data_IF_866024424069
#
_entry.id   IF_866024424069
#
_cell.length_a   1.000
_cell.length_b   1.000
_cell.length_c   1.000
_cell.angle_alpha   90.00
_cell.angle_beta   90.00
_cell.angle_gamma   90.00
#
_symmetry.space_group_name_H-M   'P 1'
#
loop_
_entity.id
_entity.type
_entity.pdbx_description
1 polymer ?
#
# COMPACT_ATOMS: atom_id res chain seq x y z
N UNK A 1 7.29 20.16 -12.60
CA UNK A 1 6.81 19.06 -13.78
C UNK A 1 5.72 20.83 -14.24
N UNK A 2 6.15 21.26 -15.85
CA UNK A 2 5.51 22.13 -16.45
C UNK A 2 4.20 21.42 -17.31
N UNK A 3 3.05 21.49 -16.12
CA UNK A 3 1.55 21.23 -17.24
C UNK A 3 1.21 22.21 -18.37
N UNK A 4 1.93 21.72 -19.29
CA UNK A 4 1.32 22.79 -20.69
C UNK A 4 0.45 21.79 -21.99
N UNK A 5 -0.61 20.90 -20.84
CA UNK A 5 -1.48 20.01 -22.21
C UNK A 5 -2.41 21.36 -22.11
N UNK A 6 -3.64 20.88 -23.23
CA UNK A 6 -4.38 21.96 -23.52
C UNK A 6 -5.35 20.71 -23.25
N UNK A 7 -6.32 20.63 -22.32
CA UNK A 7 -7.50 19.88 -21.97
C UNK A 7 -8.78 19.37 -22.96
N UNK A 8 -8.78 20.78 -23.95
CA UNK A 8 -9.47 20.47 -24.79
C UNK A 8 -9.18 21.00 -26.46
N UNK A 9 -9.73 20.75 -27.50
CA UNK A 9 -10.16 19.51 -27.93
C UNK A 9 -9.70 18.40 -27.16
N UNK A 10 -9.67 16.96 -26.84
CA UNK A 10 -9.30 16.10 -26.55
C UNK A 10 -8.63 15.76 -27.89
N UNK A 11 -7.50 14.49 -27.30
CA UNK A 11 -6.47 13.96 -28.31
C UNK A 11 -6.21 12.68 -27.62
N UNK A 12 -5.64 11.76 -28.87
CA UNK A 12 -5.47 10.44 -28.27
C UNK A 12 -5.81 9.56 -27.25
N UNK A 13 -4.84 9.76 -26.48
CA UNK A 13 -5.26 8.69 -24.58
C UNK A 13 -6.78 9.68 -24.02
N UNK A 14 -6.94 10.97 -24.28
CA UNK A 14 -8.37 11.84 -23.70
C UNK A 14 -9.21 11.38 -24.46
N UNK A 15 -9.41 11.06 -25.94
CA UNK A 15 -10.13 10.21 -26.42
C UNK A 15 -10.73 8.90 -26.23
N UNK A 16 -9.08 8.18 -25.27
CA UNK A 16 -9.90 6.78 -25.10
C UNK A 16 -10.09 6.60 -24.02
N UNK A 17 -9.89 7.96 -22.85
CA UNK A 17 -10.40 8.07 -21.67
C UNK A 17 -11.92 8.42 -21.72
N UNK A 18 -12.27 9.19 -22.52
CA UNK A 18 -14.12 9.17 -22.74
C UNK A 18 -14.72 8.12 -23.37
N UNK A 19 -14.27 7.80 -24.49
CA UNK A 19 -14.17 6.54 -24.65
C UNK A 19 -14.83 5.55 -23.45
N UNK A 20 -13.79 5.33 -22.98
CA UNK A 20 -13.94 4.00 -21.34
C UNK A 20 -15.26 4.67 -20.54
N UNK A 21 -15.04 5.94 -19.97
CA UNK A 21 -15.87 6.35 -19.26
C UNK A 21 -17.55 6.72 -20.03
N UNK A 22 -17.95 6.69 -21.67
CA UNK A 22 -19.03 6.42 -21.95
C UNK A 22 -19.39 5.06 -22.34
N UNK A 23 -18.74 4.05 -22.18
CA UNK A 23 -19.09 2.92 -21.49
C UNK A 23 -19.46 2.38 -20.71
N UNK A 24 -18.95 3.18 -19.78
CA UNK A 24 -19.63 2.68 -18.29
C UNK A 24 -20.74 3.45 -17.93
N UNK A 25 -20.66 4.63 -18.36
CA UNK A 25 -22.00 4.89 -18.29
C UNK A 25 -23.24 4.46 -18.99
N UNK A 26 -23.40 4.05 -19.98
CA UNK A 26 -24.08 3.28 -20.73
C UNK A 26 -24.18 2.01 -20.12
N UNK A 27 -23.76 1.12 -19.13
CA UNK A 27 -23.77 0.22 -18.93
C UNK A 27 -24.43 0.22 -17.11
N UNK A 28 -23.63 1.31 -16.56
CA UNK A 28 -24.27 1.72 -15.04
C UNK A 28 -24.83 2.75 -14.76
N UNK A 29 -24.96 3.87 -15.73
CA UNK A 29 -26.28 4.90 -15.67
C UNK A 29 -25.41 5.71 -15.41
N UNK A 30 -26.06 7.17 -15.83
CA UNK A 30 -25.39 8.19 -15.82
C UNK A 30 -25.35 8.77 -14.26
N UNK A 31 -25.89 8.16 -13.09
CA UNK A 31 -26.28 8.41 -11.90
C UNK A 31 -25.10 8.43 -11.14
N UNK A 32 -24.02 7.38 -10.77
CA UNK A 32 -23.05 7.53 -10.40
C UNK A 32 -22.11 8.28 -10.82
N UNK A 33 -21.97 9.34 -12.12
CA UNK A 33 -20.91 10.03 -12.49
C UNK A 33 -21.54 11.47 -12.13
N UNK A 34 -22.87 11.45 -12.81
CA UNK A 34 -23.62 12.97 -12.17
C UNK A 34 -24.30 13.02 -10.94
N UNK A 35 -24.81 11.92 -9.83
CA UNK A 35 -25.64 12.28 -8.76
C UNK A 35 -25.65 11.64 -7.75
N UNK A 36 -24.20 10.50 -7.72
CA UNK A 36 -23.53 10.05 -6.53
C UNK A 36 -22.51 10.73 -5.87
N UNK A 37 -22.88 11.05 -4.46
CA UNK A 37 -21.80 11.51 -4.10
C UNK A 37 -20.19 11.12 -4.07
N UNK A 38 -19.61 11.93 -3.99
CA UNK A 38 -17.82 12.10 -4.69
C UNK A 38 -17.25 11.55 -3.24
N UNK A 39 -16.82 10.28 -2.83
CA UNK A 39 -15.80 10.47 -1.36
C UNK A 39 -14.58 10.87 -1.30
N UNK A 40 -14.62 11.91 0.04
CA UNK A 40 -13.31 12.51 0.40
C UNK A 40 -12.39 11.39 1.34
N UNK A 41 -10.78 12.02 1.00
CA UNK A 41 -9.97 11.18 1.44
C UNK A 41 -9.86 11.43 3.12
N UNK A 42 -10.50 11.65 4.26
CA UNK A 42 -10.68 12.36 4.92
C UNK A 42 -11.36 11.20 6.66
N UNK A 43 -11.06 11.52 7.68
CA UNK A 43 -11.74 10.87 8.81
C UNK A 43 -12.72 10.56 8.39
N UNK A 44 -13.95 11.76 7.85
CA UNK A 44 -15.32 11.47 8.37
C UNK A 44 -15.95 10.60 7.21
N UNK A 45 -15.68 10.24 6.10
CA UNK A 45 -15.68 9.58 5.11
C UNK A 45 -14.93 8.09 5.69
N UNK A 46 -13.86 7.89 6.71
CA UNK A 46 -12.78 7.14 6.90
C UNK A 46 -12.72 7.11 8.25
N UNK A 47 -13.78 6.47 8.99
CA UNK A 47 -13.94 6.80 10.53
C UNK A 47 -13.13 5.70 11.31
N UNK A 48 -12.79 4.67 10.70
CA UNK A 48 -12.39 3.35 11.00
C UNK A 48 -10.74 3.29 10.90
N UNK A 49 -10.18 3.22 12.17
CA UNK A 49 -8.95 3.33 12.17
C UNK A 49 -7.98 2.31 11.73
N UNK A 50 -6.82 2.53 10.99
CA UNK A 50 -6.52 1.68 10.12
C UNK A 50 -5.50 0.86 10.67
N UNK A 51 -6.08 -0.21 10.58
CA UNK A 51 -5.03 -1.56 10.80
C UNK A 51 -4.34 -2.37 10.04
N UNK A 52 -3.05 -2.59 9.86
CA UNK A 52 -3.11 -3.56 8.25
C UNK A 52 -2.94 -5.36 8.65
N UNK A 53 -4.37 -5.60 8.60
CA UNK A 53 -4.78 -7.03 9.02
C UNK A 53 -6.13 -7.02 8.14
N UNK A 54 -6.23 -8.37 7.61
CA UNK A 54 -7.30 -8.86 6.37
C UNK A 54 -8.48 -8.33 6.86
N UNK A 55 -8.75 -8.65 8.23
CA UNK A 55 -9.97 -7.64 8.64
C UNK A 55 -10.75 -6.35 8.18
N UNK A 56 -9.45 -5.68 8.59
CA UNK A 56 -9.25 -4.34 8.17
C UNK A 56 -9.11 -3.99 6.52
N UNK A 57 -8.52 -4.77 5.93
CA UNK A 57 -8.86 -4.38 4.11
C UNK A 57 -10.10 -4.88 3.89
N UNK A 58 -10.98 -6.12 4.52
CA UNK A 58 -12.36 -6.10 4.08
C UNK A 58 -13.29 -5.17 4.35
N UNK A 59 -13.26 -4.79 5.70
CA UNK A 59 -13.82 -3.64 5.89
C UNK A 59 -13.85 -2.59 5.38
N UNK A 60 -12.37 -2.04 4.86
CA UNK A 60 -12.00 -1.08 3.79
C UNK A 60 -12.86 -1.33 2.71
N UNK A 61 -12.88 -2.30 2.05
CA UNK A 61 -13.25 -2.85 0.92
C UNK A 61 -15.07 -2.76 0.93
N UNK A 62 -15.51 -3.08 1.79
CA UNK A 62 -17.31 -2.91 2.30
C UNK A 62 -17.41 -1.90 2.44
N UNK A 63 -16.55 -0.78 2.88
CA UNK A 63 -16.66 0.82 3.02
C UNK A 63 -16.68 1.50 1.05
N UNK A 64 -15.77 0.95 1.22
CA UNK A 64 -15.82 1.16 -0.48
C UNK A 64 -17.01 1.03 -1.94
N UNK A 65 -17.45 -0.15 -1.59
CA UNK A 65 -18.63 -0.48 -2.57
C UNK A 65 -19.71 0.40 -1.34
N UNK A 66 -19.76 0.66 -0.95
CA UNK A 66 -20.89 1.72 -0.10
C UNK A 66 -20.58 3.16 -0.40
N UNK A 67 -19.67 3.53 -0.38
CA UNK A 67 -19.58 4.54 -1.26
C UNK A 67 -19.27 4.43 -2.41
N UNK A 68 -19.46 3.74 -3.44
CA UNK A 68 -19.18 3.73 -4.54
C UNK A 68 -21.30 3.32 -5.41
N UNK A 69 -21.70 3.16 -4.34
CA UNK A 69 -23.15 2.75 -4.39
C UNK A 69 -22.73 1.39 -5.61
N UNK A 70 -22.41 0.49 -5.02
CA UNK A 70 -22.14 -0.88 -5.54
C UNK A 70 -22.60 -1.85 -4.77
N UNK A 71 -23.49 -2.59 -5.28
CA UNK A 71 -24.12 -4.05 -4.11
C UNK A 71 -23.04 -5.08 -4.89
N UNK A 72 -22.22 -5.00 -4.24
CA UNK A 72 -21.34 -6.18 -4.25
C UNK A 72 -21.05 -6.88 -2.93
N UNK A 73 -21.15 -8.10 -2.23
CA UNK A 73 -20.70 -9.06 -1.24
C UNK A 73 -18.47 -8.82 -1.82
N UNK A 74 -18.65 -8.68 -0.67
CA UNK A 74 -17.03 -9.18 -0.43
C UNK A 74 -15.88 -10.69 -0.06
N UNK A 75 -14.91 -11.13 -0.54
CA UNK A 75 -14.78 -12.29 -0.25
C UNK A 75 -12.65 -11.98 -0.49
N UNK A 76 -12.10 -12.08 0.54
CA UNK A 76 -10.89 -11.54 1.05
C UNK A 76 -10.28 -13.02 0.83
N UNK A 77 -9.01 -13.59 0.07
CA UNK A 77 -8.29 -14.74 0.23
C UNK A 77 -7.07 -13.61 0.87
N UNK A 78 -6.44 -14.68 2.24
CA UNK A 78 -5.40 -13.73 3.03
C UNK A 78 -4.77 -14.89 2.63
N UNK A 79 -3.77 -14.47 1.97
CA UNK A 79 -2.09 -15.43 1.19
C UNK A 79 -0.94 -14.71 2.12
N UNK A 80 -1.11 -13.92 2.94
CA UNK A 80 0.22 -13.27 3.18
C UNK A 80 1.27 -13.83 3.93
N UNK A 81 2.03 -14.50 3.24
CA UNK A 81 3.18 -15.00 3.91
C UNK A 81 4.35 -14.16 5.18
N UNK A 82 4.43 -14.24 6.06
CA UNK A 82 5.24 -13.40 7.54
C UNK A 82 6.90 -13.52 6.69
N UNK A 83 6.85 -13.01 5.87
CA UNK A 83 8.41 -11.60 5.78
C UNK A 83 8.52 -10.95 6.16
N UNK A 84 9.34 -11.17 6.96
CA UNK A 84 10.38 -10.05 7.52
C UNK A 84 11.17 -9.27 6.63
N UNK A 85 10.41 -8.50 5.89
CA UNK A 85 10.78 -7.09 5.01
C UNK A 85 12.01 -6.49 5.55
N UNK A 86 13.07 -6.49 5.45
CA UNK A 86 13.90 -5.75 6.02
C UNK A 86 14.09 -3.73 5.72
N UNK A 87 12.88 -4.01 4.54
CA UNK A 87 12.64 -2.61 3.81
C UNK A 87 11.60 -1.97 4.72
N UNK A 88 11.85 -0.33 5.25
CA UNK A 88 10.91 0.42 6.10
C UNK A 88 9.92 0.95 5.22
N UNK A 89 10.09 1.12 3.63
CA UNK A 89 8.67 0.88 2.54
C UNK A 89 8.34 0.01 2.54
N UNK A 90 7.52 -0.62 2.11
CA UNK A 90 6.39 -1.89 1.74
C UNK A 90 5.41 -1.47 0.81
N UNK A 91 5.25 -2.26 -0.10
CA UNK A 91 4.03 -1.72 -0.98
C UNK A 91 2.98 -2.89 -0.72
N UNK A 92 1.81 -2.52 -0.62
CA UNK A 92 0.29 -3.73 -0.30
C UNK A 92 0.44 -4.20 -1.87
N UNK A 93 0.10 -5.37 -1.75
CA UNK A 93 0.00 -6.54 -2.89
C UNK A 93 -1.79 -6.90 -2.53
N UNK A 94 -2.25 -6.32 -3.04
CA UNK A 94 -4.13 -6.42 -2.78
C UNK A 94 -4.37 -6.10 -4.33
N UNK A 95 -5.22 -7.57 -4.93
CA UNK A 95 -5.54 -7.34 -6.16
C UNK A 95 -7.17 -8.22 -6.06
N UNK A 96 -8.35 -7.28 -7.29
CA UNK A 96 -9.18 -7.98 -6.64
C UNK A 96 -8.86 -9.07 -8.31
N UNK A 97 -9.64 -10.21 -8.07
CA UNK A 97 -9.45 -11.60 -8.44
C UNK A 97 -10.60 -11.93 -9.51
N UNK A 98 -11.45 -11.81 -9.12
CA UNK A 98 -12.95 -11.84 -9.79
C UNK A 98 -14.35 -11.38 -8.98
N UNK A 99 -15.32 -11.38 -10.04
CA UNK A 99 -16.85 -10.84 -9.13
C UNK A 99 -17.70 -11.83 -10.28
N UNK A 100 -18.18 -12.66 -9.30
CA UNK A 100 -19.60 -13.75 -9.49
C UNK A 100 -20.34 -14.05 -8.88
N UNK A 101 -21.72 -13.91 -9.10
CA UNK A 101 -22.64 -13.97 -8.75
C UNK A 101 -23.34 -13.00 -6.94
N UNK A 102 -22.69 -11.67 -7.53
CA UNK A 102 -22.90 -10.72 -6.81
C UNK A 102 -21.53 -10.46 -5.91
N UNK A 103 -20.34 -11.39 -5.73
CA UNK A 103 -19.89 -11.42 -4.64
C UNK A 103 -18.25 -10.85 -5.34
N UNK A 104 -17.72 -9.90 -5.37
CA UNK A 104 -16.08 -9.85 -5.67
C UNK A 104 -15.31 -10.46 -4.70
N UNK A 105 -14.16 -10.74 -5.30
CA UNK A 105 -13.58 -11.84 -4.91
C UNK A 105 -12.14 -11.15 -4.66
N UNK A 106 -11.18 -10.54 -3.84
CA UNK A 106 -9.67 -10.23 -3.74
C UNK A 106 -8.76 -11.47 -2.73
N UNK A 107 -7.63 -11.00 -3.45
CA UNK A 107 -6.14 -11.63 -2.97
C UNK A 107 -5.70 -10.55 -2.09
N UNK A 108 -5.05 -11.27 -1.06
CA UNK A 108 -4.18 -10.03 0.24
C UNK A 108 -2.86 -10.97 0.21
N UNK A 109 -1.80 -10.51 -0.79
CA UNK A 109 -0.72 -10.98 -0.65
C UNK A 109 0.37 -10.53 0.46
N UNK A 110 -0.18 -9.00 0.76
CA UNK A 110 1.17 -8.16 1.77
C UNK A 110 0.34 -6.85 1.58
N UNK A 111 0.52 -6.43 3.14
CA UNK A 111 -0.16 -4.84 3.36
C UNK A 111 1.53 -3.81 3.53
N UNK A 112 1.28 -3.22 2.78
CA UNK A 112 2.48 -2.53 3.18
C UNK A 112 2.14 -0.90 4.05
N UNK A 113 3.16 -0.27 3.64
CA UNK A 113 2.95 1.54 4.45
C UNK A 113 1.97 2.80 3.63
N UNK A 114 1.19 2.03 2.35
CA UNK A 114 1.17 2.92 1.47
C UNK A 114 -0.10 3.39 1.81
N UNK A 115 -0.87 4.20 0.72
CA UNK A 115 -2.10 4.32 0.61
C UNK A 115 -2.97 3.60 0.01
N UNK A 116 -3.46 2.16 1.03
CA UNK A 116 -4.20 1.66 0.69
C UNK A 116 -5.72 1.39 0.68
N UNK A 117 -6.58 2.88 0.60
CA UNK A 117 -7.38 2.61 0.32
C UNK A 117 -7.43 3.24 -1.43
N UNK A 118 -6.65 4.04 -1.47
CA UNK A 118 -6.83 4.98 -2.77
C UNK A 118 -6.20 3.81 -3.69
N UNK A 119 -5.42 2.58 -3.69
CA UNK A 119 -4.77 1.11 -4.03
C UNK A 119 -6.30 0.30 -4.50
N UNK A 120 -7.46 0.19 -3.22
CA UNK A 120 -8.33 -0.31 -3.40
C UNK A 120 -9.61 -0.18 -3.99
N UNK A 121 -9.57 1.39 -4.25
CA UNK A 121 -10.66 2.23 -4.75
C UNK A 121 -10.56 2.00 -6.51
N UNK A 122 -9.32 1.43 -6.53
CA UNK A 122 -8.99 1.16 -8.07
C UNK A 122 -9.44 -0.35 -8.57
N UNK A 123 -9.02 -1.16 -7.58
CA UNK A 123 -9.27 -2.61 -7.35
C UNK A 123 -11.01 -2.41 -7.29
N UNK A 124 -11.56 -1.54 -6.61
CA UNK A 124 -13.11 -1.74 -6.37
C UNK A 124 -13.46 -1.44 -7.98
N UNK A 125 -13.16 -0.55 -8.58
CA UNK A 125 -13.71 -0.25 -9.89
C UNK A 125 -13.39 -1.16 -11.00
N UNK A 126 -12.30 -2.27 -10.92
CA UNK A 126 -11.97 -3.39 -11.45
C UNK A 126 -13.22 -4.17 -11.23
N UNK A 127 -13.86 -4.60 -10.37
CA UNK A 127 -14.57 -5.43 -9.71
C UNK A 127 -15.94 -5.09 -10.26
N UNK A 128 -16.13 -3.48 -10.37
CA UNK A 128 -17.46 -3.14 -10.92
C UNK A 128 -17.83 -3.39 -12.30
N UNK A 129 -16.27 -3.21 -12.89
CA UNK A 129 -16.55 -3.38 -14.71
C UNK A 129 -16.76 -4.61 -15.14
N UNK A 130 -16.24 -5.56 -14.29
CA UNK A 130 -16.44 -7.09 -14.68
C UNK A 130 -17.97 -7.74 -14.03
N UNK A 131 -18.05 -6.86 -13.01
CA UNK A 131 -19.95 -6.75 -12.87
C UNK A 131 -20.63 -6.59 -13.70
N UNK A 132 -20.79 -5.54 -14.12
CA UNK A 132 -21.89 -4.25 -15.12
C UNK A 132 -21.63 -5.30 -16.86
N UNK A 133 -20.46 -5.93 -17.28
CA UNK A 133 -19.75 -6.83 -18.02
C UNK A 133 -20.76 -7.93 -18.09
N UNK A 134 -20.71 -8.57 -17.42
CA UNK A 134 -21.19 -9.87 -16.76
C UNK A 134 -22.55 -10.00 -16.72
N UNK A 135 -23.37 -8.71 -17.10
CA UNK A 135 -24.92 -9.02 -16.57
C UNK A 135 -25.62 -9.07 -18.30
N UNK A 136 -24.77 -9.55 -19.00
CA UNK A 136 -25.41 -10.06 -20.49
C UNK A 136 -25.23 -11.40 -20.43
N UNK A 137 -26.26 -12.25 -20.28
CA UNK A 137 -26.32 -14.02 -19.60
C UNK A 137 -26.34 -14.71 -20.94
N UNK A 138 -26.28 -14.07 -22.19
CA UNK A 138 -25.54 -14.57 -23.43
C UNK A 138 -24.30 -14.07 -23.98
N UNK A 139 -23.83 -13.74 -23.22
CA UNK A 139 -22.19 -13.38 -23.84
C UNK A 139 -21.44 -15.00 -23.30
N UNK A 140 -20.47 -15.07 -24.08
CA UNK A 140 -19.21 -15.66 -23.14
C UNK A 140 -18.39 -14.67 -22.59
N UNK A 141 -17.86 -15.48 -21.14
CA UNK A 141 -17.18 -14.89 -20.32
C UNK A 141 -16.04 -13.84 -21.45
N UNK A 142 -16.09 -12.77 -20.79
CA UNK A 142 -14.66 -11.85 -21.19
C UNK A 142 -13.87 -12.59 -21.25
N UNK A 143 -13.03 -12.55 -22.72
CA UNK A 143 -11.73 -13.83 -22.40
C UNK A 143 -10.32 -12.58 -21.74
N UNK A 144 -10.59 -11.68 -21.08
CA UNK A 144 -9.69 -11.18 -20.17
C UNK A 144 -10.35 -9.92 -19.13
N UNK A 145 -9.53 -10.12 -17.68
CA UNK A 145 -9.82 -9.22 -16.79
C UNK A 145 -9.59 -7.99 -17.27
N UNK A 146 -10.31 -6.96 -16.64
CA UNK A 146 -10.69 -5.56 -16.89
C UNK A 146 -9.03 -5.06 -16.59
N UNK A 147 -8.60 -4.41 -17.51
CA UNK A 147 -7.59 -3.64 -16.86
C UNK A 147 -7.39 -2.68 -15.76
N UNK A 148 -6.02 -2.41 -15.16
CA UNK A 148 -6.05 -1.57 -14.00
C UNK A 148 -6.33 -0.24 -14.31
N UNK A 149 -5.69 0.69 -15.71
CA UNK A 149 -6.53 1.48 -16.63
C UNK A 149 -8.10 1.32 -16.65
N UNK A 150 -8.82 0.93 -17.08
CA UNK A 150 -10.23 0.48 -16.94
C UNK A 150 -10.91 0.80 -15.79
N UNK A 151 -10.03 0.15 -14.67
CA UNK A 151 -10.48 -0.06 -13.13
C UNK A 151 -10.16 1.10 -12.43
N UNK A 152 -9.16 2.03 -12.75
CA UNK A 152 -9.03 3.18 -12.54
C UNK A 152 -10.02 4.42 -12.76
N UNK A 153 -10.54 4.50 -14.40
CA UNK A 153 -11.82 5.20 -14.53
C UNK A 153 -13.05 4.84 -14.34
N UNK A 154 -13.49 3.66 -13.72
CA UNK A 154 -14.61 3.18 -13.06
C UNK A 154 -14.38 3.79 -11.61
N UNK A 155 -13.07 4.26 -11.15
CA UNK A 155 -13.34 4.15 -9.62
C UNK A 155 -13.51 5.26 -9.54
N UNK A 156 -13.35 6.61 -10.34
CA UNK A 156 -13.61 7.82 -11.18
C UNK A 156 -14.92 8.11 -11.21
N UNK A 157 -15.79 6.91 -12.03
CA UNK A 157 -17.04 7.09 -12.53
C UNK A 157 -18.02 7.02 -11.25
N UNK A 158 -17.81 5.72 -10.25
CA UNK A 158 -18.07 5.29 -9.40
C UNK A 158 -17.90 6.86 -7.92
N UNK A 159 -17.50 7.56 -7.89
CA UNK A 159 -17.41 8.58 -7.32
C UNK A 159 -16.37 8.40 -5.93
N UNK A 160 -14.91 7.43 -6.08
CA UNK A 160 -13.67 7.04 -5.24
C UNK A 160 -12.84 7.63 -6.08
N UNK A 161 -13.23 8.70 -7.17
CA UNK A 161 -11.64 9.71 -8.00
C UNK A 161 -11.06 10.07 -6.98
N UNK A 162 -11.57 11.06 -5.86
CA UNK A 162 -10.22 11.80 -5.25
C UNK A 162 -9.41 10.38 -4.27
N UNK A 163 -9.79 9.44 -3.72
CA UNK A 163 -9.16 8.64 -2.51
C UNK A 163 -8.38 8.00 -3.76
N UNK A 164 -8.82 7.67 -4.98
CA UNK A 164 -7.42 6.55 -6.11
C UNK A 164 -6.67 7.87 -6.28
N UNK A 165 -7.10 9.34 -6.73
CA UNK A 165 -6.37 10.22 -7.02
C UNK A 165 -4.91 10.50 -6.18
N UNK A 166 -5.42 10.46 -4.66
CA UNK A 166 -4.24 10.85 -3.81
C UNK A 166 -3.32 9.64 -3.46
N UNK A 167 -3.47 8.11 -4.44
CA UNK A 167 -2.58 7.36 -4.41
C UNK A 167 -1.96 7.29 -5.48
N UNK A 168 -2.39 7.68 -6.79
CA UNK A 168 -1.90 7.90 -8.31
C UNK A 168 -0.57 8.32 -8.19
N UNK A 169 -0.24 8.98 -7.78
CA UNK A 169 1.97 9.28 -7.48
C UNK A 169 1.61 10.00 -6.36
N UNK A 170 2.37 9.39 -5.52
CA UNK A 170 3.17 10.20 -3.96
C UNK A 170 4.61 9.50 -3.87
N UNK A 171 5.02 10.87 -2.67
CA UNK A 171 6.27 10.71 -2.11
C UNK A 171 5.95 9.92 -0.82
N UNK A 172 6.79 9.04 -0.39
CA UNK A 172 6.93 8.01 0.96
C UNK A 172 8.26 8.33 1.65
N UNK A 173 8.70 8.54 2.22
CA UNK A 173 9.62 8.75 3.52
C UNK A 173 9.55 7.72 4.74
N UNK A 174 10.49 6.94 4.66
CA UNK A 174 10.58 6.11 6.40
C UNK A 174 11.99 6.82 6.93
N UNK A 175 12.13 6.56 8.23
CA UNK A 175 13.02 6.66 8.59
C UNK A 175 13.54 5.96 9.99
N UNK A 176 14.68 5.03 10.13
CA UNK A 176 14.85 4.31 11.66
C UNK A 176 16.03 4.48 11.89
N UNK A 177 16.43 4.59 13.04
CA UNK A 177 17.62 3.99 13.63
C UNK A 177 18.24 2.79 13.24
N UNK A 178 19.12 2.83 12.89
CA UNK A 178 20.03 1.47 13.00
C UNK A 178 21.71 2.01 13.54
N UNK A 179 21.54 1.55 15.28
CA UNK A 179 22.83 1.88 16.19
C UNK A 179 23.23 3.40 16.25
N UNK A 180 23.66 3.95 15.31
CA UNK A 180 24.20 5.50 15.89
C UNK A 180 23.97 5.92 14.35
N UNK A 181 23.47 5.79 13.02
CA UNK A 181 22.74 6.11 12.28
C UNK A 181 21.78 5.87 12.15
N UNK A 182 21.37 7.10 11.31
CA UNK A 182 19.58 7.51 11.03
C UNK A 182 19.56 6.72 9.23
N UNK A 183 18.94 6.33 9.04
CA UNK A 183 18.77 5.53 7.59
C UNK A 183 17.29 5.75 7.25
N UNK A 184 17.65 6.64 6.00
CA UNK A 184 16.06 7.33 5.26
C UNK A 184 15.82 6.30 4.35
N UNK A 185 14.10 5.90 3.91
CA UNK A 185 14.29 5.58 2.71
C UNK A 185 13.36 6.41 2.44
N UNK A 186 13.44 6.82 0.78
CA UNK A 186 12.80 7.95 0.18
C UNK A 186 12.01 7.18 -1.34
N UNK A 187 10.74 6.93 -1.54
CA UNK A 187 10.41 5.96 -2.79
C UNK A 187 9.40 7.19 -3.40
N UNK A 188 9.02 7.13 -4.69
CA UNK A 188 7.65 7.70 -5.76
C UNK A 188 6.60 6.27 -5.50
N UNK A 189 5.77 6.46 -5.42
CA UNK A 189 4.82 5.17 -5.71
C UNK A 189 3.56 5.72 -6.69
N UNK A 190 3.49 4.74 -7.33
CA UNK A 190 2.63 4.68 -8.21
C UNK A 190 1.22 3.85 -8.12
N UNK A 191 0.04 4.03 -8.61
CA UNK A 191 -0.89 2.91 -8.19
C UNK A 191 -2.21 3.55 -9.00
N UNK A 192 -2.54 2.12 -9.17
CA UNK A 192 -3.68 2.31 -9.97
C UNK A 192 -3.16 1.91 -12.05
N UNK A 193 -3.95 2.77 -12.68
CA UNK A 193 -3.84 2.49 -14.30
C UNK A 193 -3.75 3.68 -14.84
N UNK A 194 -3.79 4.82 -14.33
CA UNK A 194 -4.18 6.31 -15.22
C UNK A 194 -2.55 7.26 -14.87
N UNK A 195 -2.05 8.09 -15.36
CA UNK A 195 -1.50 8.94 -14.85
C UNK A 195 -1.85 10.06 -14.20
N UNK A 196 -0.92 10.98 -13.51
CA UNK A 196 -2.08 12.11 -12.80
C UNK A 196 -2.44 12.94 -14.09
N UNK A 197 -2.23 13.27 -14.88
CA UNK A 197 -2.99 14.12 -15.58
C UNK A 197 -4.69 13.86 -16.14
N UNK A 198 -4.19 12.04 -16.17
CA UNK A 198 -5.40 10.96 -17.40
C UNK A 198 -6.10 11.49 -15.82
N UNK A 199 -6.37 10.86 -14.56
CA UNK A 199 -6.97 11.39 -13.48
C UNK A 199 -7.74 12.61 -13.23
N UNK A 200 -7.11 13.73 -13.22
CA UNK A 200 -7.09 15.33 -13.08
C UNK A 200 -7.88 15.37 -14.33
N UNK A 201 -7.49 15.06 -15.54
CA UNK A 201 -8.79 14.96 -16.60
C UNK A 201 -10.24 14.50 -16.41
N UNK A 202 -10.23 13.61 -15.92
CA UNK A 202 -11.44 12.55 -15.65
C UNK A 202 -12.28 13.17 -14.70
N UNK A 203 -11.76 13.89 -13.28
CA UNK A 203 -12.12 14.78 -11.91
C UNK A 203 -12.72 15.75 -12.41
N UNK A 204 -11.64 16.25 -13.24
CA UNK A 204 -12.59 17.73 -14.02
C UNK A 204 -13.59 17.48 -14.87
N UNK A 205 -13.93 16.84 -15.68
CA UNK A 205 -15.14 15.93 -16.15
C UNK A 205 -15.88 15.99 -15.25
N UNK A 206 -15.64 15.47 -14.26
CA UNK A 206 -16.96 14.70 -13.33
C UNK A 206 -17.55 16.14 -13.12
N UNK A 207 -16.47 17.15 -12.04
CA UNK A 207 -16.96 18.07 -11.81
C UNK A 207 -17.47 19.33 -12.81
N UNK A 208 -17.38 19.24 -14.15
CA UNK A 208 -17.85 20.46 -15.19
C UNK A 208 -19.04 19.77 -15.45
N UNK A 209 -19.17 18.71 -15.60
CA UNK A 209 -21.11 17.72 -15.55
C UNK A 209 -21.76 18.25 -14.50
N UNK A 210 -21.29 17.95 -13.45
CA UNK A 210 -22.28 18.12 -12.03
C UNK A 210 -22.34 19.98 -12.24
N UNK A 211 -22.04 20.24 -12.62
CA UNK A 211 -22.27 21.51 -12.60
C UNK A 211 -22.11 22.07 -11.01
N UNK A 212 -21.58 21.72 -10.22
CA UNK A 212 -21.59 22.13 -8.68
C UNK A 212 -20.29 21.98 -8.13
N UNK A 213 -20.22 22.56 -7.19
CA UNK A 213 -18.62 22.05 -5.89
C UNK A 213 -18.94 20.91 -5.88
N UNK A 214 -17.75 20.23 -6.10
CA UNK A 214 -17.50 18.62 -4.91
C UNK A 214 -16.48 18.87 -4.26
N UNK A 215 -17.48 18.53 -2.55
CA UNK A 215 -16.65 18.90 -1.28
C UNK A 215 -15.51 18.36 -1.36
N UNK A 216 -15.52 16.97 -1.69
CA UNK A 216 -14.53 15.93 -1.73
C UNK A 216 -13.02 16.41 -2.00
N UNK A 217 -13.13 17.19 -3.53
CA UNK A 217 -12.16 17.97 -3.80
C UNK A 217 -11.08 19.18 -3.11
N UNK A 218 -11.79 19.22 -2.14
CA UNK A 218 -10.94 20.33 -0.85
C UNK A 218 -10.00 18.67 0.21
N UNK A 219 -10.47 17.46 -0.07
CA UNK A 219 -8.80 16.67 0.69
C UNK A 219 -8.23 15.87 -0.12
N UNK A 220 -7.89 16.40 -1.57
CA UNK A 220 -6.94 16.25 -2.62
C UNK A 220 -5.72 16.93 -1.84
N UNK A 221 -4.79 16.24 -2.28
CA UNK A 221 -3.45 16.86 -1.85
C UNK A 221 -2.97 18.20 -2.28
N UNK A 222 -2.25 19.19 -1.99
CA UNK A 222 -2.44 20.29 -2.52
C UNK A 222 -1.73 20.24 -3.84
N UNK A 223 -1.22 19.78 -4.24
CA UNK A 223 -0.44 19.66 -5.33
C UNK A 223 -1.35 19.69 -6.74
N UNK A 224 -2.28 18.44 -6.03
CA UNK A 224 -3.18 18.04 -7.31
C UNK A 224 -4.27 19.15 -7.12
N UNK A 225 -4.66 19.60 -6.21
CA UNK A 225 -6.03 20.66 -5.99
C UNK A 225 -5.67 21.83 -6.94
N UNK A 226 -4.54 22.39 -7.07
CA UNK A 226 -4.02 23.67 -8.07
C UNK A 226 -4.58 23.53 -9.74
N UNK A 227 -3.82 21.82 -10.03
CA UNK A 227 -4.32 21.68 -11.30
C UNK A 227 -5.30 21.13 -11.42
N UNK A 228 -6.40 20.27 -10.51
CA UNK A 228 -7.17 20.10 -10.65
C UNK A 228 -8.03 21.09 -10.90
N UNK A 229 -8.25 22.35 -10.14
CA UNK A 229 -8.75 24.02 -10.53
C UNK A 229 -8.66 24.38 -12.03
N UNK A 230 -7.36 24.25 -12.36
CA UNK A 230 -7.26 24.54 -13.59
C UNK A 230 -7.29 23.92 -14.49
N UNK A 231 -8.00 22.52 -14.64
CA UNK A 231 -8.37 21.93 -15.68
C UNK A 231 -9.79 22.07 -15.58
N UNK A 232 -10.69 21.99 -14.63
CA UNK A 232 -11.83 22.34 -14.67
C UNK A 232 -12.66 23.91 -15.57
N UNK A 233 -11.58 24.66 -15.19
CA UNK A 233 -11.41 26.46 -15.55
C UNK A 233 -11.56 25.83 -17.29
N UNK A 234 -10.61 25.16 -17.47
CA UNK A 234 -10.40 25.46 -19.21
C UNK A 234 -11.51 24.20 -19.70
N UNK A 235 -11.96 22.91 -19.17
CA UNK A 235 -12.86 22.29 -19.53
C UNK A 235 -14.55 22.79 -19.57
N UNK A 236 -14.27 23.81 -18.52
CA UNK A 236 -16.05 24.59 -17.83
C UNK A 236 -16.27 24.69 -19.19
N UNK A 237 -15.74 25.50 -20.12
CA UNK A 237 -16.82 26.09 -21.12
C UNK A 237 -17.14 24.88 -22.49
N UNK A 238 -16.41 24.02 -21.85
CA UNK A 238 -16.93 23.01 -23.38
C UNK A 238 -18.09 21.89 -22.53
N UNK A 239 -18.37 21.94 -21.55
CA UNK A 239 -19.34 20.89 -20.91
C UNK A 239 -20.67 20.17 -21.95
N UNK A 240 -21.24 21.22 -22.62
CA UNK A 240 -21.96 20.53 -23.70
C UNK A 240 -21.84 19.77 -24.43
N UNK A 241 -20.33 19.85 -25.04
CA UNK A 241 -19.74 19.30 -25.93
C UNK A 241 -19.07 18.00 -25.76
N UNK A 242 -18.69 18.14 -24.03
CA UNK A 242 -17.95 16.89 -23.03
C UNK A 242 -19.68 15.60 -23.16
N UNK A 243 -20.83 16.54 -22.50
CA UNK A 243 -21.67 15.74 -22.19
C UNK A 243 -22.60 15.34 -23.78
N UNK A 244 -22.26 15.59 -24.59
CA UNK A 244 -22.94 15.01 -25.97
C UNK A 244 -21.79 13.56 -26.63
N UNK A 245 -20.70 14.19 -25.95
CA UNK A 245 -19.52 13.18 -26.13
C UNK A 245 -19.75 11.61 -25.64
N UNK A 246 -20.20 11.79 -24.57
CA UNK A 246 -20.63 11.16 -23.37
C UNK A 246 -22.03 10.52 -23.81
N UNK A 247 -22.61 10.95 -24.44
CA UNK A 247 -24.12 10.52 -24.95
C UNK A 247 -24.84 10.69 -23.58
N UNK A 248 -24.85 12.11 -23.13
CA UNK A 248 -25.27 12.17 -21.27
C UNK A 248 -26.73 13.11 -22.05
N UNK A 249 -27.81 12.77 -21.79
CA UNK A 249 -28.44 14.24 -21.11
C UNK A 249 -28.84 14.61 -19.60
N UNK A 250 -28.08 15.97 -19.66
CA UNK A 250 -27.60 16.58 -18.23
C UNK A 250 -29.12 16.86 -17.47
N UNK A 251 -29.94 16.88 -18.77
CA UNK A 251 -31.73 17.39 -18.27
C UNK A 251 -32.76 16.34 -17.79
N UNK A 252 -31.72 15.13 -18.51
CA UNK A 252 -33.32 13.92 -17.89
C UNK A 252 -33.16 14.06 -16.38
N UNK A 253 -34.27 13.28 -16.45
CA UNK A 253 -34.59 13.11 -14.53
C UNK A 253 -34.01 11.74 -14.43
N UNK A 254 -33.50 11.45 -13.51
CA UNK A 254 -32.73 10.46 -13.05
C UNK A 254 -33.07 10.08 -12.09
N UNK A 255 -33.18 8.67 -11.77
CA UNK A 255 -33.33 7.98 -10.43
C UNK A 255 -32.80 8.46 -9.42
N UNK A 256 -33.00 8.86 -8.42
CA UNK A 256 -31.99 8.83 -7.31
C UNK A 256 -31.29 7.23 -6.40
N UNK A 257 -29.80 7.64 -6.61
CA UNK A 257 -28.91 6.57 -5.85
C UNK A 257 -29.30 5.82 -4.63
N UNK A 258 -30.66 4.94 -4.51
CA UNK A 258 -30.92 5.03 -2.87
C UNK A 258 -29.50 3.93 -2.73
N UNK A 259 -29.37 4.59 -0.77
CA UNK A 259 -28.79 3.88 -0.10
C UNK A 259 -28.61 3.22 0.68
N UNK A 260 -27.76 2.08 0.89
CA UNK A 260 -28.28 1.99 2.67
C UNK A 260 -27.47 2.42 4.03
N UNK A 261 -27.85 2.67 5.05
CA UNK A 261 -27.25 3.10 5.89
C UNK A 261 -25.62 2.76 5.86
N UNK A 262 -25.62 3.95 6.56
CA UNK A 262 -23.83 3.53 6.35
C UNK A 262 -23.48 2.13 7.60
N UNK A 263 -22.13 1.50 6.69
CA UNK A 263 -22.12 0.82 7.61
C UNK A 263 -21.18 1.21 9.22
N UNK A 264 -21.86 0.82 10.39
CA UNK A 264 -21.03 1.78 11.51
C UNK A 264 -20.01 1.57 11.84
N UNK A 265 -18.82 2.63 12.31
CA UNK A 265 -17.80 2.53 12.49
C UNK A 265 -17.57 1.73 13.98
N UNK A 266 -16.45 0.75 13.50
CA UNK A 266 -16.31 -0.41 14.13
C UNK A 266 -14.85 0.32 15.75
N UNK A 267 -16.15 0.50 17.03
CA UNK A 267 -15.16 1.10 18.46
C UNK A 267 -13.83 0.27 18.44
N UNK A 268 -12.76 0.33 19.34
CA UNK A 268 -11.65 -0.19 18.85
C UNK A 268 -12.09 -1.80 20.07
N UNK A 269 -12.57 -0.55 20.81
CA UNK A 269 -12.70 -1.44 22.39
C UNK A 269 -13.81 -2.71 21.77
N UNK A 270 -14.34 -2.89 20.45
CA UNK A 270 -15.05 -4.36 20.57
C UNK A 270 -14.00 -5.77 19.61
N UNK A 271 -12.93 -4.98 19.71
CA UNK A 271 -11.64 -6.20 19.26
C UNK A 271 -11.01 -6.51 20.75
N UNK A 272 -11.59 -8.10 20.93
CA UNK A 272 -10.43 -8.80 21.92
C UNK A 272 -8.92 -7.94 21.11
N UNK A 273 -8.12 -7.63 22.38
CA UNK A 273 -6.59 -7.47 22.18
C UNK A 273 -6.36 -8.54 21.06
N UNK A 274 -5.57 -8.37 20.45
CA UNK A 274 -5.32 -9.37 19.44
C UNK A 274 -4.39 -10.01 20.31
N UNK A 275 -4.43 -11.52 20.40
CA UNK A 275 -3.49 -11.83 21.66
C UNK A 275 -2.41 -11.53 21.01
N UNK A 276 -1.83 -11.28 22.07
CA UNK A 276 0.21 -10.38 21.90
C UNK A 276 0.82 -11.28 20.94
N UNK A 277 0.31 -10.75 20.31
CA UNK A 277 0.95 -11.48 18.40
C UNK A 277 2.28 -12.46 19.14
N UNK A 278 2.18 -13.89 18.70
CA UNK A 278 3.89 -14.59 19.33
C UNK A 278 4.45 -14.29 18.40
N UNK A 279 5.84 -14.33 18.41
CA UNK A 279 7.16 -14.06 18.19
C UNK A 279 8.15 -14.91 18.87
N UNK A 280 9.20 -15.13 18.00
CA UNK A 280 9.85 -16.05 18.68
C UNK A 280 11.34 -15.45 18.64
N UNK A 281 12.49 -15.50 20.07
CA UNK A 281 13.71 -15.52 19.78
C UNK A 281 14.59 -15.97 18.99
N UNK A 282 15.80 -15.37 18.34
CA UNK A 282 16.97 -15.87 17.77
C UNK A 282 18.12 -15.52 18.43
N UNK A 283 18.95 -16.16 18.75
CA UNK A 283 19.70 -15.96 18.93
C UNK A 283 21.42 -15.14 18.01
N UNK A 284 21.63 -14.28 17.67
CA UNK A 284 22.31 -13.61 17.06
C UNK A 284 24.07 -13.65 17.70
N UNK A 285 24.41 -13.93 16.84
CA UNK A 285 26.05 -13.67 17.43
C UNK A 285 26.94 -12.63 17.24
N UNK A 286 27.91 -12.17 18.06
CA UNK A 286 28.42 -11.02 17.88
C UNK A 286 30.14 -11.17 16.83
N UNK A 287 30.24 -12.38 16.24
CA UNK A 287 31.22 -12.74 15.72
C UNK A 287 31.76 -12.17 14.70
N UNK A 288 30.94 -11.32 14.62
CA UNK A 288 31.77 -10.39 13.05
C UNK A 288 32.21 -9.09 13.92
N UNK A 289 31.51 -8.75 14.66
CA UNK A 289 32.08 -7.86 15.66
C UNK A 289 33.07 -7.87 16.42
N UNK A 290 33.04 -9.26 16.90
CA UNK A 290 34.64 -9.60 17.95
C UNK A 290 35.86 -9.98 16.83
N UNK A 291 35.62 -10.43 15.66
CA UNK A 291 36.62 -9.89 14.72
C UNK A 291 37.02 -8.99 14.42
N UNK A 292 36.01 -7.81 13.99
CA UNK A 292 36.96 -6.29 14.26
C UNK A 292 37.37 -6.10 15.47
N UNK A 293 36.93 -6.22 16.49
CA UNK A 293 37.77 -5.95 17.28
C UNK A 293 39.18 -6.52 17.91
N UNK A 294 39.02 -7.75 17.01
CA UNK A 294 40.21 -8.79 17.31
C UNK A 294 41.08 -8.27 16.40
N UNK A 295 40.57 -7.42 15.29
CA UNK A 295 42.01 -6.82 14.06
C UNK A 295 42.11 -5.64 14.51
N UNK A 296 41.44 -4.77 15.54
CA UNK A 296 41.88 -3.55 16.17
C UNK A 296 42.95 -3.80 16.80
N UNK A 297 42.95 -4.86 17.64
CA UNK A 297 44.27 -4.98 18.70
C UNK A 297 45.03 -5.43 18.07
N UNK A 298 45.04 -6.26 16.91
CA UNK A 298 46.05 -7.31 16.11
C UNK A 298 46.94 -6.07 15.10
N UNK A 299 46.45 -4.80 14.54
CA UNK A 299 47.14 -3.53 13.96
C UNK A 299 47.38 -2.78 15.19
N UNK A 300 47.55 -2.89 16.58
CA UNK A 300 48.06 -1.71 17.28
C UNK A 300 48.84 -2.67 17.65
N UNK A 301 49.29 -3.92 17.95
CA UNK A 301 50.10 -4.33 18.20
C UNK A 301 51.43 -4.73 17.29
N UNK A 302 50.70 -4.50 16.38
CA UNK A 302 52.01 -4.62 14.69
C UNK A 302 52.76 -3.05 14.79
N UNK A 303 51.61 -2.19 15.12
CA UNK A 303 52.44 -0.83 15.19
C UNK A 303 53.47 -0.83 15.96
N UNK A 304 52.80 -0.98 17.50
CA UNK A 304 53.80 -1.11 18.87
C UNK A 304 55.15 -1.91 18.80
N UNK A 305 54.72 -3.06 18.13
CA UNK A 305 56.24 -4.10 17.87
C UNK A 305 57.20 -3.44 16.88
N UNK A 306 56.21 -3.13 15.76
CA UNK A 306 57.06 -2.22 14.60
C UNK A 306 57.78 -1.46 14.81
N UNK A 307 57.82 -0.59 15.95
CA UNK A 307 58.22 0.84 16.45
C UNK A 307 59.36 0.64 17.28
N UNK A 308 59.13 -0.43 18.30
CA UNK A 308 60.05 -0.94 19.53
C UNK A 308 60.83 -1.54 19.49
N UNK A 309 61.10 -2.87 18.37
CA UNK A 309 61.87 -4.32 18.28
C UNK A 309 62.43 -4.68 16.62
N UNK A 310 62.06 -3.18 15.86
CA UNK A 310 62.34 -3.68 14.30
C UNK A 310 61.72 -5.64 13.98
N UNK A 311 61.56 -5.38 12.91
CA UNK A 311 60.42 -6.29 11.84
C UNK A 311 61.20 -7.89 11.45
N UNK A 312 61.79 -8.23 12.96
CA UNK A 312 62.68 -9.05 12.55
C UNK A 312 62.22 -10.75 12.87
N UNK A 313 60.17 -10.59 13.60
CA UNK A 313 60.02 -11.77 13.75
C UNK A 313 58.68 -11.66 13.05
N UNK A 314 58.70 -12.20 11.64
CA UNK A 314 57.54 -12.08 11.02
C UNK A 314 56.35 -13.47 11.30
N UNK A 315 56.93 -14.37 12.02
CA UNK A 315 55.85 -15.12 12.83
C UNK A 315 54.99 -14.54 13.66
N UNK A 316 55.91 -13.36 14.21
CA UNK A 316 54.55 -12.64 15.45
C UNK A 316 53.55 -11.86 14.69
N UNK A 317 54.33 -11.37 13.72
CA UNK A 317 53.43 -10.51 12.61
C UNK A 317 52.37 -10.98 12.14
N UNK A 318 52.80 -11.92 11.37
CA UNK A 318 51.42 -13.48 11.21
C UNK A 318 50.46 -13.88 12.05
N UNK A 319 50.87 -14.13 13.07
CA UNK A 319 49.89 -14.73 14.42
C UNK A 319 49.46 -13.54 15.00
N UNK A 320 49.90 -12.51 14.94
CA UNK A 320 48.65 -11.31 15.05
C UNK A 320 48.08 -10.67 14.18
N UNK A 321 48.08 -10.80 12.96
CA UNK A 321 47.30 -10.05 12.40
C UNK A 321 46.28 -11.58 11.59
N UNK A 322 46.29 -12.32 11.79
CA UNK A 322 45.17 -13.57 11.55
C UNK A 322 44.82 -14.41 12.85
N UNK A 323 45.45 -14.17 13.65
CA UNK A 323 45.04 -15.33 15.47
C UNK A 323 44.23 -14.21 16.12
N UNK A 324 44.73 -12.58 16.05
CA UNK A 324 43.71 -12.09 16.89
C UNK A 324 42.72 -12.14 16.28
N UNK A 325 42.06 -11.63 15.31
CA UNK A 325 40.57 -11.41 14.59
C UNK A 325 39.95 -12.86 14.33
N UNK A 326 40.85 -13.90 14.12
CA UNK A 326 40.03 -15.15 14.47
C UNK A 326 39.67 -16.03 15.60
N UNK A 327 40.13 -15.25 16.81
CA UNK A 327 40.21 -15.56 18.37
C UNK A 327 39.02 -14.40 18.56
N UNK A 328 38.85 -13.37 18.26
CA UNK A 328 38.15 -12.20 18.29
C UNK A 328 36.59 -12.60 17.83
N UNK A 329 36.86 -13.47 16.78
CA UNK A 329 35.37 -13.93 15.90
C UNK A 329 34.77 -15.84 16.44
N UNK A 330 35.58 -16.37 17.34
CA UNK A 330 35.60 -17.04 18.00
C UNK A 330 34.79 -16.84 19.31
N UNK A 331 35.87 -15.51 19.96
CA UNK A 331 35.00 -15.21 21.54
C UNK A 331 33.91 -14.36 21.01
N UNK A 332 33.80 -13.63 20.18
CA UNK A 332 32.13 -12.82 19.78
C UNK A 332 31.67 -14.18 19.11
N UNK A 333 31.45 -15.34 18.84
CA UNK A 333 30.26 -16.01 18.35
C UNK A 333 29.68 -16.20 19.75
N UNK A 334 30.47 -16.74 21.03
CA UNK A 334 30.74 -17.70 21.89
C UNK A 334 29.52 -16.69 22.61
N UNK A 335 29.22 -14.86 22.62
CA UNK A 335 28.78 -14.32 23.19
C UNK A 335 27.47 -13.84 22.25
N UNK A 336 26.69 -14.85 22.07
CA UNK A 336 25.02 -14.47 21.50
C UNK A 336 24.60 -13.44 22.53
N UNK A 337 23.39 -12.75 21.74
CA UNK A 337 22.44 -11.95 22.33
C UNK A 337 21.01 -12.56 21.37
N UNK A 338 19.94 -12.51 22.22
CA UNK A 338 18.76 -12.85 21.75
C UNK A 338 18.41 -11.84 20.92
N UNK A 339 17.61 -11.47 20.29
CA UNK A 339 17.04 -10.73 19.44
C UNK A 339 15.43 -11.16 18.76
N UNK A 340 14.53 -10.26 19.22
CA UNK A 340 13.18 -10.60 18.48
C UNK A 340 13.45 -11.08 16.71
N UNK A 341 12.63 -11.96 16.13
CA UNK A 341 12.61 -12.06 14.82
C UNK A 341 11.75 -11.15 14.47
N UNK A 342 10.73 -10.64 14.76
CA UNK A 342 9.94 -9.32 13.85
C UNK A 342 10.47 -8.12 13.86
N UNK A 343 10.97 -7.27 15.33
CA UNK A 343 11.27 -6.27 14.86
C UNK A 343 13.13 -6.20 14.76
N UNK A 344 13.88 -7.24 15.07
CA UNK A 344 15.29 -7.41 15.25
C UNK A 344 15.60 -6.71 16.39
N UNK A 345 14.50 -6.33 17.88
CA UNK A 345 15.07 -5.43 18.76
C UNK A 345 15.58 -6.43 20.14
N UNK A 346 16.48 -6.14 20.85
CA UNK A 346 17.24 -6.47 21.76
C UNK A 346 16.25 -7.22 22.77
N UNK A 347 16.64 -8.58 23.24
CA UNK A 347 15.84 -9.14 24.07
C UNK A 347 16.62 -9.28 24.99
N UNK A 348 15.79 -9.50 26.18
CA UNK A 348 16.65 -10.03 27.67
C UNK A 348 16.37 -11.53 28.03
N UNK A 349 17.18 -12.33 28.49
CA UNK A 349 17.20 -13.89 28.56
C UNK A 349 15.80 -14.09 28.92
N UNK A 350 14.97 -13.17 30.20
CA UNK A 350 13.65 -13.46 30.59
C UNK A 350 12.87 -12.66 30.21
N UNK A 351 12.59 -11.91 28.97
CA UNK A 351 11.91 -11.75 28.54
C UNK A 351 10.67 -12.64 27.73
N UNK A 352 9.74 -12.34 28.00
CA UNK A 352 8.15 -13.24 28.20
C UNK A 352 7.12 -12.06 26.79
N UNK A 353 7.59 -10.89 26.72
CA UNK A 353 6.95 -9.91 25.54
C UNK A 353 8.61 -8.76 24.81
N UNK A 354 8.54 -8.85 23.73
CA UNK A 354 9.46 -7.79 22.92
C UNK A 354 8.75 -6.51 23.63
N UNK A 355 10.12 -5.63 24.18
CA UNK A 355 10.23 -4.08 24.17
C UNK A 355 9.58 -3.53 22.86
N UNK A 356 10.51 -4.07 21.84
CA UNK A 356 10.48 -3.06 20.38
C UNK A 356 8.86 -2.73 19.86
N UNK A 357 8.32 -4.26 19.95
CA UNK A 357 6.82 -4.68 19.40
C UNK A 357 5.68 -4.76 20.31
N UNK A 358 6.06 -4.90 21.37
CA UNK A 358 4.63 -6.12 22.32
C UNK A 358 4.55 -7.37 21.94
N UNK A 359 4.93 -7.99 21.25
CA UNK A 359 4.86 -9.46 20.61
C UNK A 359 5.05 -10.49 21.94
N UNK A 360 4.32 -10.98 22.15
CA UNK A 360 4.70 -12.48 23.40
C UNK A 360 5.66 -13.36 22.71
N UNK A 361 6.51 -13.59 23.53
CA UNK A 361 7.53 -14.50 22.85
C UNK A 361 7.26 -16.14 23.29
N UNK A 362 7.21 -16.82 21.86
CA UNK A 362 6.58 -17.93 22.46
C UNK A 362 7.69 -19.14 22.55
N UNK A 363 8.61 -18.72 22.21
CA UNK A 363 10.10 -19.32 22.37
C UNK A 363 10.94 -19.05 21.23
N UNK A 364 12.24 -19.80 21.52
CA UNK A 364 13.58 -19.71 20.75
C UNK A 364 13.64 -20.85 19.56
N UNK A 365 13.90 -20.25 18.50
CA UNK A 365 14.19 -20.67 17.16
C UNK A 365 16.10 -20.49 17.13
N UNK A 366 16.19 -21.56 15.80
CA UNK A 366 17.87 -21.19 15.79
C UNK A 366 18.23 -20.06 14.74
N UNK A 367 17.40 -20.26 13.57
CA UNK A 367 17.35 -19.48 12.22
C UNK A 367 15.78 -19.42 11.78
N UNK A 368 15.86 -17.76 11.42
CA UNK A 368 15.04 -17.67 11.40
C UNK A 368 13.66 -17.42 9.93
N UNK A 369 14.24 -19.20 9.42
CA UNK A 369 13.88 -19.71 8.49
C UNK A 369 12.53 -20.94 9.20
N UNK A 370 13.30 -21.33 10.23
CA UNK A 370 12.46 -22.36 11.32
C UNK A 370 11.12 -22.24 12.03
N UNK A 371 10.94 -20.68 11.55
CA UNK A 371 9.82 -19.88 12.24
C UNK A 371 8.75 -20.28 11.28
N UNK A 372 8.85 -20.23 10.27
CA UNK A 372 7.76 -20.67 9.18
C UNK A 372 7.19 -22.11 8.86
N UNK A 373 8.27 -22.92 9.39
CA UNK A 373 7.92 -24.28 9.78
C UNK A 373 6.85 -24.87 10.72
N UNK A 374 7.56 -23.88 12.18
CA UNK A 374 6.85 -24.09 13.49
C UNK A 374 5.13 -23.35 13.44
N UNK A 375 5.17 -22.31 13.01
CA UNK A 375 4.14 -21.79 12.42
C UNK A 375 3.43 -22.61 11.51
N UNK A 376 3.62 -23.32 10.75
CA UNK A 376 2.91 -24.49 10.31
C UNK A 376 2.69 -26.16 10.97
N UNK A 377 3.19 -26.26 11.97
CA UNK A 377 2.94 -27.59 12.92
C UNK A 377 2.43 -27.00 14.14
N UNK A 378 1.86 -26.12 14.44
CA UNK A 378 0.85 -25.81 15.47
C UNK A 378 -0.66 -24.92 14.86
N UNK A 379 -1.33 -25.56 14.27
CA UNK A 379 -2.22 -25.04 14.10
C UNK A 379 -3.24 -24.36 15.76
N UNK A 380 -3.76 -23.37 15.44
CA UNK A 380 -4.37 -22.84 16.62
C UNK A 380 -4.97 -23.34 17.08
#
# INVERSE_FOLDING_TARGET
MEWTERWWPPSGTQTELLGTLARLIARGGAGHLLDAPVAAADAATFPDPWQPTAVATERLLRRLLWLAYVDLDVELDDRRRYEVSQRMLTQSEIEWVATVDGTASFKLDRIGNDNVAGLLAHEVGRAFVAWVERASPYREQPSSSPSLRTGSVAAIYLGLGVVAANAVHYHRTASRSVGRRWVTDTEIVTTGGLTVEETLYLLAIQAVLRDAPIPAHATLREDLAAHLRDAIDQLAPHREEIARRLELDLTAPRPALEREPAPPPVADDARPEPSPRRTYRIVRTRSLRGGWIGMAVAATTVVIDGLTLGLLNPVLFLSALFGLPLLGSVVGGRWGHDVCVRCAGPLSAEATTCSGCGARIAGRVRYQYEVGVRELEQPD
#
